data_IF_276759386241
#
_entry.id   IF_276759386241
#
_cell.length_a   1.000
_cell.length_b   1.000
_cell.length_c   1.000
_cell.angle_alpha   90.00
_cell.angle_beta   90.00
_cell.angle_gamma   90.00
#
_symmetry.space_group_name_H-M   'P 1'
#
loop_
_entity.id
_entity.type
_entity.pdbx_description
1 polymer ?
#
# COMPACT_ATOMS: atom_id res chain seq x y z
N UNK A 1 64.49 32.34 -16.92
CA UNK A 1 63.88 30.67 -16.63
C UNK A 1 62.63 31.04 -15.21
N UNK A 2 61.21 30.96 -15.55
CA UNK A 2 60.77 30.76 -14.48
C UNK A 2 59.04 30.04 -15.23
N UNK A 3 59.27 29.20 -14.31
CA UNK A 3 58.03 28.10 -15.02
C UNK A 3 56.82 28.66 -14.05
N UNK A 4 55.64 28.98 -15.20
CA UNK A 4 54.21 29.10 -14.43
C UNK A 4 54.01 27.52 -14.33
N UNK A 5 53.98 26.82 -13.28
CA UNK A 5 53.21 25.61 -12.62
C UNK A 5 51.37 26.27 -12.91
N UNK A 6 50.55 25.81 -13.58
CA UNK A 6 49.53 25.93 -13.87
C UNK A 6 48.73 24.35 -13.09
N UNK A 7 48.16 24.97 -11.80
CA UNK A 7 47.50 24.00 -10.96
C UNK A 7 46.45 23.34 -11.48
N UNK A 8 45.91 22.55 -12.41
CA UNK A 8 44.75 21.82 -12.79
C UNK A 8 43.97 21.46 -11.83
N UNK A 9 42.77 22.66 -11.32
CA UNK A 9 41.71 22.04 -9.99
C UNK A 9 40.28 21.52 -10.81
N UNK A 10 40.94 19.96 -10.66
CA UNK A 10 39.76 19.61 -11.46
C UNK A 10 38.37 18.98 -11.24
N UNK A 11 37.44 18.73 -11.62
CA UNK A 11 35.84 18.90 -11.37
C UNK A 11 35.64 17.79 -11.25
N UNK A 12 36.19 17.48 -9.56
CA UNK A 12 35.64 16.36 -9.12
C UNK A 12 34.64 16.49 -7.96
N UNK A 13 35.16 17.87 -7.52
CA UNK A 13 34.40 18.24 -6.02
C UNK A 13 32.62 18.10 -6.65
N UNK A 14 31.99 18.81 -7.17
CA UNK A 14 30.67 19.04 -7.92
C UNK A 14 29.50 17.66 -7.90
N UNK A 15 30.19 16.62 -8.28
CA UNK A 15 29.32 15.47 -8.62
C UNK A 15 29.15 14.55 -7.35
N UNK A 16 29.75 14.67 -6.42
CA UNK A 16 29.15 14.36 -4.93
C UNK A 16 28.62 14.41 -4.18
N UNK A 17 28.36 16.27 -4.49
CA UNK A 17 27.18 17.14 -3.48
C UNK A 17 26.11 16.55 -4.66
N UNK A 18 26.01 16.99 -5.79
CA UNK A 18 24.94 16.96 -6.87
C UNK A 18 24.11 15.23 -6.18
N UNK A 19 24.91 14.41 -6.02
CA UNK A 19 24.04 13.21 -5.76
C UNK A 19 23.74 12.64 -4.29
N UNK A 20 24.14 13.68 -3.76
CA UNK A 20 23.47 13.44 -2.25
C UNK A 20 22.41 14.48 -2.00
N UNK A 21 22.50 15.79 -2.73
CA UNK A 21 21.52 16.86 -2.92
C UNK A 21 20.02 16.52 -4.05
N UNK A 22 20.30 15.52 -4.63
CA UNK A 22 19.47 15.07 -5.39
C UNK A 22 18.61 13.53 -4.92
N UNK A 23 19.72 12.66 -3.89
CA UNK A 23 18.91 11.70 -2.96
C UNK A 23 18.35 12.57 -1.88
N UNK A 24 19.02 13.42 -1.25
CA UNK A 24 17.85 14.29 -0.23
C UNK A 24 16.58 15.21 -1.11
N UNK A 25 16.36 15.51 -2.34
CA UNK A 25 15.39 16.09 -2.82
C UNK A 25 14.29 15.07 -3.09
N UNK A 26 14.79 13.42 -3.38
CA UNK A 26 13.62 12.79 -2.75
C UNK A 26 13.42 11.86 -2.20
N UNK A 27 14.07 12.29 -0.75
CA UNK A 27 13.81 11.74 0.65
C UNK A 27 13.06 12.44 0.99
N UNK A 28 13.00 14.02 0.73
CA UNK A 28 12.14 15.22 0.99
C UNK A 28 10.50 15.00 0.46
N UNK A 29 10.28 14.14 -0.80
CA UNK A 29 9.15 14.34 -1.39
C UNK A 29 8.06 13.29 -0.73
N UNK A 30 8.59 11.85 -0.22
CA UNK A 30 7.89 11.22 0.53
C UNK A 30 7.34 11.49 2.11
N UNK A 31 6.21 12.34 1.97
CA UNK A 31 5.69 12.70 3.30
C UNK A 31 5.51 11.05 4.20
N UNK A 32 6.07 11.58 5.62
CA UNK A 32 5.92 10.31 6.13
C UNK A 32 4.36 9.95 6.65
N UNK A 33 3.66 10.68 6.62
CA UNK A 33 2.28 10.60 6.28
C UNK A 33 1.97 9.50 5.03
N UNK A 34 1.80 10.13 3.80
CA UNK A 34 2.06 8.56 2.92
C UNK A 34 2.38 7.48 3.19
N UNK A 35 3.43 7.38 3.94
CA UNK A 35 4.06 6.31 3.87
C UNK A 35 2.79 5.48 4.95
N UNK A 36 3.10 6.41 6.39
CA UNK A 36 2.09 5.81 7.41
C UNK A 36 0.44 5.27 6.62
N UNK A 37 -0.12 6.10 5.69
CA UNK A 37 -1.16 5.78 5.19
C UNK A 37 -1.22 4.43 4.11
N UNK A 38 -0.20 4.23 3.52
CA UNK A 38 0.27 3.48 2.72
C UNK A 38 0.31 1.83 3.09
N UNK A 39 0.81 1.91 4.54
CA UNK A 39 1.50 1.47 5.32
C UNK A 39 0.01 0.92 5.87
N UNK A 40 -0.86 1.59 6.49
CA UNK A 40 -1.91 1.40 7.05
C UNK A 40 -2.97 0.56 6.22
N UNK A 41 -3.10 0.72 5.01
CA UNK A 41 -3.77 0.33 4.08
C UNK A 41 -3.57 -0.98 3.79
N UNK A 42 -2.29 -1.33 3.71
CA UNK A 42 -1.98 -2.58 3.12
C UNK A 42 -2.01 -3.62 4.44
N UNK A 43 -1.89 -3.02 5.43
CA UNK A 43 -1.92 -3.95 6.61
C UNK A 43 -3.31 -4.63 6.68
N UNK A 44 -4.45 -3.06 6.49
CA UNK A 44 -6.05 -3.56 6.26
C UNK A 44 -6.13 -4.46 5.73
N UNK A 45 -5.66 -4.81 4.22
CA UNK A 45 -5.89 -5.73 2.95
C UNK A 45 -5.59 -6.44 3.73
N UNK A 46 -4.66 -7.18 4.87
CA UNK A 46 -3.62 -8.32 4.82
C UNK A 46 -4.98 -8.85 6.22
N UNK A 47 -5.06 -8.07 7.16
CA UNK A 47 -6.34 -8.06 7.92
C UNK A 47 -7.60 -9.13 7.63
N UNK A 48 -8.38 -7.94 6.43
CA UNK A 48 -9.24 -8.47 5.96
C UNK A 48 -9.45 -9.35 4.99
N UNK A 49 -8.16 -9.83 4.10
CA UNK A 49 -8.48 -10.78 4.27
C UNK A 49 -8.12 -12.40 5.01
N UNK A 50 -7.76 -12.02 5.77
CA UNK A 50 -7.37 -13.22 6.93
C UNK A 50 -9.14 -13.46 7.98
N UNK A 51 -9.15 -12.20 7.91
CA UNK A 51 -11.25 -11.91 8.70
C UNK A 51 -11.79 -12.94 7.67
N UNK A 52 -11.48 -12.53 5.83
CA UNK A 52 -12.69 -13.00 5.35
C UNK A 52 -12.16 -14.40 5.24
N UNK A 53 -11.12 -14.81 5.55
CA UNK A 53 -10.72 -16.15 4.90
C UNK A 53 -11.13 -17.12 5.86
N UNK A 54 -10.71 -16.77 7.45
CA UNK A 54 -11.82 -17.13 8.75
C UNK A 54 -13.17 -17.83 8.38
N UNK A 55 -13.89 -16.42 8.26
CA UNK A 55 -15.05 -16.04 7.93
C UNK A 55 -15.47 -16.95 6.77
N UNK A 56 -15.21 -17.27 5.61
CA UNK A 56 -15.80 -18.48 4.43
C UNK A 56 -15.19 -19.95 4.52
N UNK A 57 -13.95 -19.62 5.71
CA UNK A 57 -13.98 -21.52 5.91
C UNK A 57 -15.06 -21.84 6.65
N UNK A 58 -15.77 -20.93 8.15
CA UNK A 58 -16.18 -21.55 8.66
C UNK A 58 -17.76 -21.63 8.19
N UNK A 59 -18.36 -20.44 7.58
CA UNK A 59 -19.68 -20.10 6.95
C UNK A 59 -20.11 -20.45 5.48
N UNK A 60 -18.78 -20.97 5.04
CA UNK A 60 -19.07 -21.13 3.54
C UNK A 60 -18.86 -19.41 2.44
N UNK A 61 -18.87 -19.94 1.24
CA UNK A 61 -18.66 -19.23 0.61
C UNK A 61 -19.71 -17.85 -0.02
N UNK A 62 -21.43 -18.42 0.73
CA UNK A 62 -22.16 -18.14 0.42
C UNK A 62 -22.37 -16.48 1.44
N UNK A 63 -21.46 -16.64 2.44
CA UNK A 63 -21.42 -15.65 3.48
C UNK A 63 -20.71 -14.66 2.60
N UNK A 64 -19.90 -14.30 1.96
CA UNK A 64 -19.41 -13.51 1.11
C UNK A 64 -20.62 -12.43 0.13
N UNK A 65 -20.49 -11.10 0.59
CA UNK A 65 -21.55 -10.56 -0.18
C UNK A 65 -20.94 -9.88 -1.63
N UNK A 66 -19.57 -9.40 -1.86
CA UNK A 66 -18.37 -9.36 -3.04
C UNK A 66 -18.94 -10.78 -4.43
N UNK A 67 -20.40 -10.31 -4.90
CA UNK A 67 -20.46 -11.57 -6.17
C UNK A 67 -19.03 -11.74 -7.08
N UNK A 68 -18.36 -10.79 -7.30
CA UNK A 68 -17.21 -11.45 -8.19
C UNK A 68 -16.13 -11.75 -7.21
N UNK A 69 -15.45 -11.50 -6.08
CA UNK A 69 -14.68 -12.34 -5.10
C UNK A 69 -15.73 -13.59 -4.84
N UNK A 70 -16.87 -14.07 -4.70
CA UNK A 70 -17.44 -15.02 -4.11
C UNK A 70 -17.26 -16.02 -5.42
N UNK A 71 -17.47 -15.60 -6.68
CA UNK A 71 -17.45 -16.74 -8.15
C UNK A 71 -15.88 -16.76 -8.42
N UNK A 72 -14.76 -15.99 -7.90
CA UNK A 72 -13.42 -16.74 -7.98
C UNK A 72 -12.78 -17.44 -6.67
N UNK A 73 -13.54 -16.94 -5.58
CA UNK A 73 -13.80 -18.73 -4.70
C UNK A 73 -14.40 -19.56 -4.72
N UNK A 74 -15.54 -19.77 -5.58
CA UNK A 74 -15.57 -21.23 -5.93
C UNK A 74 -15.12 -21.46 -7.08
N UNK A 75 -14.30 -21.16 -7.83
CA UNK A 75 -13.52 -21.41 -8.92
C UNK A 75 -12.01 -21.81 -9.00
N UNK A 76 -11.55 -20.85 -7.95
CA UNK A 76 -9.91 -21.56 -7.37
C UNK A 76 -9.74 -21.85 -6.53
N UNK A 77 -10.86 -21.58 -5.76
CA UNK A 77 -10.92 -22.19 -3.86
C UNK A 77 -10.51 -20.58 -3.14
N UNK A 78 -11.23 -20.61 -1.81
CA UNK A 78 -11.11 -19.11 -1.40
C UNK A 78 -9.52 -18.88 -0.84
N UNK A 79 -9.27 -19.50 -0.46
CA UNK A 79 -7.31 -18.85 -0.25
C UNK A 79 -6.69 -18.35 -1.33
N UNK A 80 -6.53 -18.86 -2.30
CA UNK A 80 -5.90 -18.28 -3.85
C UNK A 80 -6.76 -17.42 -4.05
N UNK A 81 -8.22 -17.58 -4.13
CA UNK A 81 -8.58 -16.49 -4.66
C UNK A 81 -8.68 -15.01 -3.39
N UNK A 82 -8.71 -15.32 -2.76
CA UNK A 82 -7.99 -14.08 -1.10
C UNK A 82 -6.82 -13.27 -1.61
N UNK A 83 -5.57 -14.57 -1.98
CA UNK A 83 -4.20 -13.85 -2.29
C UNK A 83 -4.27 -13.12 -3.58
N UNK A 84 -4.81 -13.56 -4.70
CA UNK A 84 -5.01 -12.98 -5.81
C UNK A 84 -5.52 -11.58 -5.62
N UNK A 85 -6.99 -11.87 -4.87
CA UNK A 85 -7.69 -10.21 -5.35
C UNK A 85 -6.93 -8.91 -4.07
N UNK A 86 -6.83 -9.22 -3.17
CA UNK A 86 -6.20 -8.73 -2.11
C UNK A 86 -4.40 -7.93 -2.24
N UNK A 87 -3.77 -8.98 -3.18
CA UNK A 87 -2.65 -8.54 -3.74
C UNK A 87 -3.17 -7.92 -5.07
N UNK A 88 -3.92 -7.93 -5.58
CA UNK A 88 -4.40 -6.62 -6.75
C UNK A 88 -4.49 -5.57 -5.65
N UNK A 89 -5.42 -5.61 -4.69
CA UNK A 89 -5.75 -4.22 -4.39
C UNK A 89 -4.35 -3.64 -3.39
N UNK A 90 -3.29 -4.44 -2.99
CA UNK A 90 -1.65 -3.54 -2.10
C UNK A 90 -1.45 -3.29 -3.54
N UNK A 91 -1.35 -3.84 -4.80
CA UNK A 91 -0.75 -2.76 -5.92
C UNK A 91 -1.81 -1.80 -6.43
N UNK A 92 -3.01 -1.92 -6.17
CA UNK A 92 -3.47 -0.62 -6.38
C UNK A 92 -3.24 0.84 -5.26
N UNK A 93 -3.23 0.12 -3.80
CA UNK A 93 -2.90 1.22 -2.90
C UNK A 93 -1.14 1.89 -2.94
N UNK A 94 -0.51 0.49 -3.26
CA UNK A 94 0.85 0.94 -3.44
C UNK A 94 0.70 2.37 -5.07
N UNK A 95 0.06 1.96 -6.28
CA UNK A 95 0.40 2.71 -7.49
C UNK A 95 -0.22 3.98 -6.92
N UNK A 96 -1.26 4.22 -5.84
CA UNK A 96 -1.89 5.61 -5.49
C UNK A 96 -1.21 6.14 -4.44
N UNK A 97 -0.40 5.95 -3.71
CA UNK A 97 0.77 5.98 -3.01
C UNK A 97 1.41 7.00 -3.82
N UNK A 98 1.76 6.03 -4.70
CA UNK A 98 3.05 6.96 -6.12
C UNK A 98 2.30 8.15 -6.77
N UNK A 99 0.76 7.87 -6.79
CA UNK A 99 -0.22 8.92 -7.54
C UNK A 99 -0.22 10.12 -6.97
N UNK A 100 -0.12 10.36 -5.43
CA UNK A 100 -0.37 10.96 -4.22
C UNK A 100 0.10 12.01 -4.22
N UNK A 101 2.00 11.66 -4.53
CA UNK A 101 3.25 12.61 -4.66
C UNK A 101 2.60 13.67 -6.08
N UNK A 102 1.98 13.11 -7.02
CA UNK A 102 1.63 14.27 -8.07
C UNK A 102 0.38 14.66 -7.94
N UNK A 103 -0.35 14.38 -6.69
CA UNK A 103 -1.82 14.69 -7.15
C UNK A 103 -1.88 14.95 -5.52
N UNK A 104 -2.47 15.95 -5.13
CA UNK A 104 -2.44 16.21 -3.67
C UNK A 104 -4.07 15.66 -2.93
N UNK A 105 -5.08 15.33 -3.95
CA UNK A 105 -6.36 15.20 -3.61
C UNK A 105 -6.71 13.49 -3.06
N UNK A 106 -5.43 13.20 -3.58
CA UNK A 106 -5.61 11.25 -3.43
C UNK A 106 -5.01 10.99 -2.05
N UNK A 107 -4.14 11.80 -1.59
CA UNK A 107 -4.05 11.57 -0.04
C UNK A 107 -5.09 11.81 0.70
N UNK A 108 -5.94 12.79 0.71
CA UNK A 108 -7.55 12.57 0.95
C UNK A 108 -8.21 11.39 1.41
N UNK A 109 -8.51 11.67 -0.11
CA UNK A 109 -9.17 9.96 -0.49
C UNK A 109 -8.70 8.84 0.42
N UNK A 110 -7.18 8.77 0.27
CA UNK A 110 -6.42 7.31 0.95
C UNK A 110 -6.96 7.62 2.87
N UNK A 111 -6.84 8.87 3.46
CA UNK A 111 -7.24 8.78 4.42
C UNK A 111 -8.93 8.46 4.43
N UNK A 112 -10.13 9.27 3.97
CA UNK A 112 -10.85 8.46 3.39
C UNK A 112 -11.42 6.96 3.55
N UNK A 113 -10.85 6.75 2.76
CA UNK A 113 -10.79 4.93 2.65
C UNK A 113 -10.40 4.07 3.60
N UNK A 114 -9.22 4.70 4.39
CA UNK A 114 -8.76 4.06 5.82
C UNK A 114 -10.00 4.03 6.57
N UNK A 115 -10.45 5.00 6.31
CA UNK A 115 -11.80 4.99 7.41
C UNK A 115 -13.36 4.13 7.16
N UNK A 116 -13.79 4.27 5.78
CA UNK A 116 -13.97 3.37 5.12
C UNK A 116 -14.15 1.99 5.50
N UNK A 117 -12.94 1.90 4.74
CA UNK A 117 -12.17 0.30 5.38
C UNK A 117 -12.96 -0.40 6.68
N UNK A 118 -12.53 0.21 7.66
CA UNK A 118 -12.36 0.18 9.13
C UNK A 118 -14.09 -0.34 9.47
N UNK A 119 -14.69 0.62 8.57
CA UNK A 119 -16.76 0.66 8.77
C UNK A 119 -17.25 -0.73 8.19
N UNK A 120 -16.81 -0.64 7.13
CA UNK A 120 -17.37 -1.70 6.21
C UNK A 120 -16.93 -2.73 5.94
N UNK A 121 -15.31 -3.05 5.94
CA UNK A 121 -14.67 -4.20 5.97
C UNK A 121 -14.34 -5.05 7.42
N UNK A 122 -13.76 -4.17 8.08
CA UNK A 122 -13.23 -5.09 9.36
C UNK A 122 -14.11 -5.47 10.19
N UNK A 123 -15.11 -3.82 10.80
CA UNK A 123 -16.34 -4.25 11.85
C UNK A 123 -17.58 -5.44 11.46
N UNK A 124 -17.85 -5.16 10.16
CA UNK A 124 -18.55 -6.70 9.73
C UNK A 124 -17.85 -7.66 10.01
N UNK A 125 -16.91 -7.77 9.41
CA UNK A 125 -16.37 -9.37 9.48
C UNK A 125 -16.23 -9.93 11.34
N UNK A 126 -15.53 -8.96 11.76
CA UNK A 126 -15.15 -8.96 13.18
C UNK A 126 -16.78 -9.66 14.19
N UNK A 127 -17.45 -8.46 13.93
CA UNK A 127 -19.29 -8.96 14.60
C UNK A 127 -19.65 -10.51 14.03
N UNK A 128 -19.34 -10.77 12.74
CA UNK A 128 -20.29 -12.16 12.21
C UNK A 128 -19.05 -12.95 12.84
N UNK A 129 -18.22 -13.20 12.60
CA UNK A 129 -17.18 -14.30 13.05
C UNK A 129 -17.27 -14.01 15.30
N UNK A 130 -17.18 -13.18 15.78
CA UNK A 130 -17.54 -13.06 17.19
C UNK A 130 -19.42 -13.46 17.61
N UNK A 131 -19.97 -13.54 16.43
CA UNK A 131 -21.15 -13.92 16.62
C UNK A 131 -21.69 -15.29 16.40
N UNK A 132 -20.85 -15.54 15.06
CA UNK A 132 -21.38 -16.97 14.85
C UNK A 132 -20.09 -18.11 14.63
N UNK A 133 -19.02 -17.80 15.03
CA UNK A 133 -17.98 -18.77 14.85
C UNK A 133 -17.35 -18.80 16.67
N UNK A 134 -17.30 -17.81 17.31
CA UNK A 134 -16.85 -18.11 18.76
C UNK A 134 -18.54 -18.00 19.79
#
# INVERSE_FOLDING_TARGET
MSQLAYEAKGPTLTVIEGGKAAARAVSEEFSFEIIFLTAAMCLLQILDGMLTAIGVGHLGTEAEGNALLRYAMEEIGHINALFLIKGLAICVVLSLAYLSLKVGWVTKALRFMVVLYLLVAIIPWTAIIFLQVL
#
